data_IF_550205001756
#
_entry.id   IF_550205001756
#
_cell.length_a   1.000
_cell.length_b   1.000
_cell.length_c   1.000
_cell.angle_alpha   90.00
_cell.angle_beta   90.00
_cell.angle_gamma   90.00
#
_symmetry.space_group_name_H-M   'P 1'
#
loop_
_entity.id
_entity.type
_entity.pdbx_description
1 polymer ?
#
# COMPACT_ATOMS: atom_id res chain seq x y z
N UNK A 1 -14.71 -23.67 15.12
CA UNK A 1 -14.49 -22.61 13.61
C UNK A 1 -13.22 -21.76 13.72
N UNK A 2 -12.28 -21.65 12.40
CA UNK A 2 -11.07 -20.74 12.26
C UNK A 2 -11.56 -19.79 11.44
N UNK A 3 -10.71 -18.75 11.66
CA UNK A 3 -10.60 -17.77 9.83
C UNK A 3 -9.08 -17.13 10.29
N UNK A 4 -8.42 -17.19 9.00
CA UNK A 4 -7.16 -16.64 8.23
C UNK A 4 -7.57 -15.50 7.65
N UNK A 5 -6.92 -14.34 8.13
CA UNK A 5 -7.08 -13.15 7.08
C UNK A 5 -5.80 -13.52 5.88
N UNK A 6 -6.29 -13.18 4.99
CA UNK A 6 -5.57 -13.38 3.45
C UNK A 6 -4.95 -12.58 2.82
N UNK A 7 -5.48 -11.39 2.37
CA UNK A 7 -5.46 -9.91 1.62
C UNK A 7 -6.35 -8.95 1.62
N UNK A 8 -5.74 -7.61 1.56
CA UNK A 8 -6.30 -6.25 1.16
C UNK A 8 -5.93 -6.36 0.01
N UNK A 9 -6.72 -6.33 -0.86
CA UNK A 9 -7.05 -5.74 -2.45
C UNK A 9 -7.23 -4.20 -2.52
N UNK A 10 -5.86 -3.71 -3.58
CA UNK A 10 -6.25 -2.62 -3.56
C UNK A 10 -6.15 -1.99 -5.21
N UNK A 11 -6.74 -1.49 -5.93
CA UNK A 11 -6.02 -1.33 -6.97
C UNK A 11 -5.50 -0.16 -7.89
N UNK A 12 -4.19 -0.23 -8.26
CA UNK A 12 -3.52 0.61 -9.12
C UNK A 12 -3.82 1.10 -10.35
N UNK A 13 -2.71 2.42 -10.53
CA UNK A 13 -2.77 2.92 -12.33
C UNK A 13 -1.58 2.85 -12.72
N UNK A 14 -0.28 2.55 -11.62
CA UNK A 14 0.98 2.63 -11.85
C UNK A 14 1.67 1.70 -11.44
N UNK A 15 2.47 0.23 -11.79
CA UNK A 15 2.74 -1.03 -10.96
C UNK A 15 4.15 -0.45 -10.72
N UNK A 16 4.87 0.28 -11.45
CA UNK A 16 6.05 0.50 -10.86
C UNK A 16 6.27 1.41 -9.66
N UNK A 17 5.64 2.81 -9.61
CA UNK A 17 5.30 3.59 -8.75
C UNK A 17 4.70 3.11 -7.55
N UNK A 18 3.43 2.23 -7.56
CA UNK A 18 2.92 1.47 -6.57
C UNK A 18 3.82 0.70 -5.98
N UNK A 19 4.86 -0.01 -6.69
CA UNK A 19 5.85 -1.60 -6.32
C UNK A 19 6.65 -0.46 -5.65
N UNK A 20 7.52 0.80 -5.71
CA UNK A 20 8.04 1.26 -5.08
C UNK A 20 7.77 2.09 -3.80
N UNK A 21 6.63 2.17 -3.71
CA UNK A 21 6.03 3.01 -2.61
C UNK A 21 6.17 1.95 -1.37
N UNK A 22 5.41 0.95 -2.35
CA UNK A 22 5.40 0.16 -1.01
C UNK A 22 6.59 -1.04 -0.56
N UNK A 23 7.77 -0.55 -1.33
CA UNK A 23 8.65 -1.23 -0.84
C UNK A 23 9.27 -0.27 -0.13
N UNK A 24 9.24 1.04 -0.02
CA UNK A 24 10.11 1.70 0.39
C UNK A 24 9.56 1.76 2.20
N UNK A 25 8.12 1.53 2.31
CA UNK A 25 7.46 1.04 3.53
C UNK A 25 7.78 -0.38 4.43
N UNK A 26 8.19 -0.91 3.74
CA UNK A 26 8.78 -2.40 4.14
C UNK A 26 8.31 -3.27 3.55
N UNK A 27 7.19 -3.62 2.93
CA UNK A 27 6.84 -4.39 2.17
C UNK A 27 7.69 -5.29 1.45
N UNK A 28 7.68 -6.37 1.01
CA UNK A 28 8.78 -7.40 -0.07
C UNK A 28 7.60 -7.83 -0.67
N UNK A 29 8.04 -7.36 -2.21
CA UNK A 29 7.05 -8.20 -3.17
C UNK A 29 7.10 -9.56 -3.26
N UNK A 30 6.78 -10.40 -3.61
CA UNK A 30 6.35 -12.72 -3.25
C UNK A 30 5.70 -12.36 -4.72
N UNK A 31 5.24 -12.21 -5.26
CA UNK A 31 4.77 -12.86 -7.04
C UNK A 31 4.11 -11.87 -7.95
N UNK A 32 3.52 -12.32 -8.78
CA UNK A 32 2.72 -11.89 -9.97
C UNK A 32 1.70 -12.92 -10.49
N UNK A 33 0.84 -12.41 -10.87
CA UNK A 33 0.04 -12.99 -11.78
C UNK A 33 -0.77 -12.61 -12.57
N UNK A 34 -0.86 -12.89 -14.02
CA UNK A 34 -1.69 -12.25 -14.87
C UNK A 34 -3.39 -12.87 -14.83
N UNK A 35 -4.28 -12.45 -14.89
CA UNK A 35 -5.64 -13.24 -15.21
C UNK A 35 -5.38 -12.62 -16.76
N UNK A 36 -6.02 -13.87 -17.17
CA UNK A 36 -5.92 -13.91 -18.77
C UNK A 36 -7.51 -14.46 -19.27
N UNK A 37 -8.37 -13.26 -20.05
CA UNK A 37 -9.56 -13.78 -20.77
C UNK A 37 -9.38 -13.63 -22.37
N UNK A 38 -10.03 -14.63 -22.57
CA UNK A 38 -10.31 -14.80 -24.12
C UNK A 38 -8.80 -14.34 -24.75
N UNK A 39 -7.49 -15.04 -24.30
CA UNK A 39 -6.10 -15.07 -25.02
C UNK A 39 -5.30 -13.28 -24.36
N UNK A 40 -6.46 -12.65 -23.92
CA UNK A 40 -6.15 -11.46 -23.24
C UNK A 40 -5.64 -11.14 -21.95
N UNK A 41 -4.48 -10.50 -21.59
CA UNK A 41 -3.86 -9.86 -20.40
C UNK A 41 -4.95 -8.76 -20.17
N UNK A 42 -6.41 -9.02 -19.08
CA UNK A 42 -7.15 -8.92 -18.55
C UNK A 42 -6.45 -7.54 -17.22
N UNK A 43 -5.77 -8.37 -16.55
CA UNK A 43 -5.21 -7.39 -14.90
C UNK A 43 -4.16 -8.50 -14.73
N UNK A 44 -3.52 -7.94 -14.14
CA UNK A 44 -2.10 -8.32 -13.12
C UNK A 44 -2.62 -7.97 -11.71
N UNK A 45 -2.08 -9.40 -11.01
CA UNK A 45 -2.19 -8.78 -9.63
C UNK A 45 -0.95 -8.70 -8.93
N UNK A 46 -0.27 -8.20 -8.34
CA UNK A 46 0.66 -8.22 -7.57
C UNK A 46 1.00 -8.48 -6.29
N UNK A 47 1.39 -9.06 -5.58
CA UNK A 47 1.34 -9.70 -4.33
C UNK A 47 2.49 -9.35 -3.14
N UNK A 48 2.37 -8.83 -2.20
CA UNK A 48 3.47 -8.19 -1.36
C UNK A 48 3.36 -8.48 0.15
N UNK A 49 4.60 -8.94 0.89
CA UNK A 49 4.30 -9.88 2.06
C UNK A 49 5.00 -8.28 3.25
N UNK A 50 4.65 -8.71 4.30
CA UNK A 50 5.05 -8.19 5.28
C UNK A 50 5.55 -8.14 6.70
N UNK A 51 6.61 -8.23 6.86
CA UNK A 51 7.27 -8.89 7.75
C UNK A 51 7.49 -10.83 7.78
N UNK A 52 6.35 -11.72 8.46
CA UNK A 52 6.06 -12.91 8.18
C UNK A 52 5.00 -13.01 7.87
N UNK A 53 4.35 -12.21 7.64
CA UNK A 53 3.01 -12.42 6.92
C UNK A 53 3.14 -12.25 5.24
N UNK A 54 2.53 -13.42 4.71
CA UNK A 54 2.69 -13.37 3.62
C UNK A 54 1.62 -13.36 2.75
N UNK A 55 1.86 -12.21 1.61
CA UNK A 55 1.19 -11.84 0.42
C UNK A 55 -0.37 -11.56 1.13
N UNK A 56 0.16 -10.26 2.11
CA UNK A 56 -1.39 -9.77 2.97
C UNK A 56 -1.60 -8.40 1.98
N UNK A 57 -1.34 -8.19 0.80
CA UNK A 57 -1.22 -6.98 0.33
C UNK A 57 -1.32 -7.30 -1.11
N UNK A 58 -2.17 -7.04 -1.87
CA UNK A 58 -2.49 -7.56 -3.16
C UNK A 58 -2.84 -6.32 -4.14
N UNK A 59 -2.15 -5.55 -4.64
CA UNK A 59 -2.17 -4.76 -6.07
C UNK A 59 -2.78 -5.15 -6.99
N UNK A 60 -3.88 -5.06 -7.67
CA UNK A 60 -4.83 -4.96 -9.15
C UNK A 60 -4.34 -4.19 -10.19
N UNK A 61 -3.62 -4.69 -10.69
CA UNK A 61 -3.29 -3.50 -12.47
C UNK A 61 -4.54 -3.72 -13.34
N UNK A 62 -5.44 -2.67 -13.70
CA UNK A 62 -6.32 -3.66 -15.03
C UNK A 62 -5.70 -2.90 -16.47
N UNK A 63 -5.51 -3.66 -17.61
CA UNK A 63 -4.74 -3.34 -18.55
C UNK A 63 -6.20 -2.34 -19.68
N UNK A 64 -6.77 -1.92 -18.93
CA UNK A 64 -8.09 -0.67 -19.91
C UNK A 64 -7.60 0.85 -19.68
N UNK A 65 -6.21 0.78 -18.92
CA UNK A 65 -6.14 2.54 -18.52
C UNK A 65 -7.41 2.86 -18.03
N UNK A 66 -8.10 2.27 -17.17
CA UNK A 66 -9.20 3.14 -16.30
C UNK A 66 -8.45 3.96 -15.08
N UNK A 67 -8.99 4.77 -14.47
CA UNK A 67 -8.90 5.27 -12.93
C UNK A 67 -9.55 4.97 -11.80
N UNK A 68 -9.64 5.01 -10.59
CA UNK A 68 -10.21 5.01 -9.64
C UNK A 68 -11.15 6.02 -8.84
N UNK A 69 -12.27 5.96 -8.24
CA UNK A 69 -12.59 6.78 -7.57
C UNK A 69 -13.00 6.35 -6.11
N UNK A 70 -11.87 6.91 -5.01
CA UNK A 70 -12.02 6.13 -3.76
C UNK A 70 -13.49 6.41 -3.42
N UNK A 71 -14.05 7.32 -3.79
CA UNK A 71 -15.30 7.52 -2.70
C UNK A 71 -15.22 8.01 -1.34
N UNK A 72 -15.86 8.33 -0.48
CA UNK A 72 -16.02 8.55 0.97
C UNK A 72 -15.92 7.68 1.91
N UNK A 73 -15.94 6.45 1.70
CA UNK A 73 -16.79 5.10 2.09
C UNK A 73 -14.96 4.81 2.77
N UNK A 74 -14.23 4.98 1.68
CA UNK A 74 -13.16 4.40 1.90
C UNK A 74 -12.04 4.71 3.31
N UNK A 75 -11.53 4.37 3.91
CA UNK A 75 -10.42 5.34 4.49
C UNK A 75 -9.02 4.79 4.90
N UNK A 76 -8.39 4.10 5.46
CA UNK A 76 -6.73 3.57 5.26
C UNK A 76 -6.35 2.32 5.71
N UNK A 77 -5.13 2.09 5.33
CA UNK A 77 -4.50 0.93 5.60
C UNK A 77 -3.19 1.37 6.57
N UNK A 78 -3.53 0.73 7.95
CA UNK A 78 -2.62 1.45 8.65
C UNK A 78 -1.65 0.07 9.04
N UNK A 79 0.05 0.86 8.67
CA UNK A 79 1.12 0.14 8.90
C UNK A 79 1.95 0.48 10.14
N UNK A 80 2.55 -0.22 10.92
CA UNK A 80 3.16 -0.13 11.78
C UNK A 80 4.65 -0.28 11.66
N UNK A 81 5.31 0.77 11.77
CA UNK A 81 7.11 0.61 11.27
C UNK A 81 7.58 1.02 12.41
N UNK A 82 9.37 0.60 12.91
CA UNK A 82 10.08 0.53 13.97
C UNK A 82 11.27 1.80 13.70
N UNK A 83 11.01 2.88 12.75
CA UNK A 83 11.64 3.63 12.00
C UNK A 83 10.61 4.78 11.57
N UNK A 84 10.21 5.62 12.14
CA UNK A 84 8.87 6.39 11.40
C UNK A 84 9.85 7.40 10.09
N UNK A 85 10.63 8.18 11.15
CA UNK A 85 11.98 9.06 10.62
C UNK A 85 12.63 8.49 9.30
N UNK A 86 12.84 7.22 9.41
CA UNK A 86 13.50 6.65 8.26
C UNK A 86 12.79 6.10 7.34
N UNK A 87 11.56 6.08 7.61
CA UNK A 87 10.69 5.29 6.68
C UNK A 87 10.27 6.34 5.65
N UNK A 88 9.93 7.75 6.69
CA UNK A 88 9.43 8.93 5.79
C UNK A 88 10.69 9.53 4.72
N UNK A 89 12.09 9.23 5.62
CA UNK A 89 13.27 9.54 4.71
C UNK A 89 13.00 8.94 3.51
N UNK A 90 12.62 7.24 3.41
CA UNK A 90 12.75 7.07 1.95
C UNK A 90 11.50 6.86 1.04
N UNK A 91 10.38 7.92 1.59
CA UNK A 91 9.49 7.91 0.58
C UNK A 91 9.98 9.33 0.37
N UNK A 92 10.44 10.18 1.27
CA UNK A 92 10.75 11.71 0.33
C UNK A 92 11.93 11.98 -0.66
N UNK A 93 12.45 10.37 -1.26
CA UNK A 93 13.34 10.03 -2.01
C UNK A 93 12.30 10.08 -2.91
N UNK A 94 11.31 9.48 -3.28
CA UNK A 94 10.15 9.09 -4.37
C UNK A 94 9.18 10.31 -4.85
N UNK A 95 9.87 11.67 -4.07
CA UNK A 95 8.85 12.58 -3.66
C UNK A 95 7.91 12.56 -3.05
N UNK A 96 7.49 11.50 -2.48
CA UNK A 96 6.82 11.34 -0.93
C UNK A 96 6.37 11.89 -0.22
N UNK A 97 5.51 12.87 0.23
CA UNK A 97 5.31 13.88 1.57
C UNK A 97 4.05 13.64 2.24
N UNK A 98 3.92 13.35 3.91
CA UNK A 98 3.31 13.27 4.68
C UNK A 98 1.87 14.57 4.23
N UNK A 99 0.71 14.29 4.64
CA UNK A 99 -0.03 14.94 4.49
C UNK A 99 -0.13 16.47 6.04
N UNK A 100 0.98 15.73 6.83
CA UNK A 100 1.56 16.68 7.61
C UNK A 100 2.26 16.09 8.45
N UNK A 101 3.09 16.75 9.19
CA UNK A 101 4.08 16.10 9.96
C UNK A 101 3.27 15.18 11.48
N UNK A 102 4.58 14.12 11.47
CA UNK A 102 3.86 12.80 12.56
C UNK A 102 3.64 13.96 13.85
N UNK A 103 2.24 13.07 14.17
CA UNK A 103 1.75 13.55 15.27
C UNK A 103 1.27 12.72 16.47
N UNK A 104 0.54 13.17 17.45
CA UNK A 104 0.06 12.05 18.54
C UNK A 104 -1.14 12.21 18.69
N UNK A 105 -2.28 10.80 18.30
CA UNK A 105 -3.68 11.71 18.98
C UNK A 105 -3.56 11.70 20.33
N UNK A 106 -3.24 11.40 21.57
CA UNK A 106 -3.17 11.79 22.77
C UNK A 106 -1.73 11.48 23.04
N UNK A 107 -1.44 12.36 24.01
CA UNK A 107 0.09 12.51 24.92
C UNK A 107 0.54 11.44 25.18
N UNK A 108 1.96 10.99 24.86
CA UNK A 108 2.63 10.11 25.27
C UNK A 108 2.20 8.65 24.74
N UNK A 109 1.03 8.65 23.38
CA UNK A 109 1.15 7.52 22.34
C UNK A 109 1.56 7.40 21.61
N UNK A 110 1.70 6.81 20.90
CA UNK A 110 2.50 6.17 19.06
C UNK A 110 2.26 7.71 18.32
N UNK A 111 3.44 7.72 17.84
CA UNK A 111 3.42 8.83 16.74
C UNK A 111 2.97 8.19 14.91
N UNK A 112 1.99 9.40 14.84
CA UNK A 112 1.63 8.46 13.25
C UNK A 112 1.73 9.71 12.32
N UNK A 113 1.68 9.23 11.25
CA UNK A 113 1.31 10.28 10.09
C UNK A 113 0.58 9.27 8.60
N UNK A 114 0.12 10.70 7.76
CA UNK A 114 -1.02 10.07 6.77
C UNK A 114 -0.10 9.91 5.42
N UNK A 115 0.10 9.11 4.53
CA UNK A 115 0.26 9.18 3.64
C UNK A 115 -0.05 8.66 1.98
N UNK A 116 -0.05 9.31 1.12
CA UNK A 116 -0.69 8.64 0.15
C UNK A 116 0.07 7.88 -0.50
N UNK A 117 -0.25 6.97 -0.89
CA UNK A 117 0.56 6.49 -2.17
C UNK A 117 -0.21 6.39 -3.61
N UNK A 118 0.53 6.14 -4.66
CA UNK A 118 0.42 6.75 -6.09
C UNK A 118 -1.04 7.08 -6.19
N UNK A 119 -2.14 6.29 -5.63
CA UNK A 119 -3.60 6.12 -5.71
C UNK A 119 -4.54 6.61 -4.85
N UNK A 120 -3.59 7.34 -3.97
CA UNK A 120 -4.23 8.06 -2.76
C UNK A 120 -4.80 7.51 -1.09
N UNK A 121 -3.81 5.98 -1.10
CA UNK A 121 -4.86 5.24 -0.11
C UNK A 121 -3.08 4.96 0.82
N UNK A 122 -3.38 5.00 2.13
CA UNK A 122 -2.88 4.61 3.30
C UNK A 122 -2.23 5.47 4.66
N UNK A 123 -2.31 4.96 5.56
CA UNK A 123 -1.38 5.31 6.74
C UNK A 123 -0.22 4.97 7.07
N UNK A 124 0.68 5.31 7.98
CA UNK A 124 1.64 4.55 8.87
C UNK A 124 1.82 5.00 10.22
N UNK A 125 2.34 4.38 11.15
CA UNK A 125 2.41 4.68 12.41
C UNK A 125 3.64 4.18 13.25
N UNK A 126 4.19 4.44 13.85
CA UNK A 126 5.45 4.34 14.79
C UNK A 126 5.04 3.07 15.55
#
# INVERSE_FOLDING_TARGET
>A
MSATFLHTMVRITDPEKSRAFYEALGFTFAREMDIVRDGQKEATNYFFSLGDDESVLELTFNHDGRTYDLGSGYGHIAIGVSDLDGTLARLDEQGIQPERAPYQVREGGNWLCFVNDPDDCLSISS
#
